data_IF_547449584554
#
_entry.id   IF_547449584554
#
_cell.length_a   1.000
_cell.length_b   1.000
_cell.length_c   1.000
_cell.angle_alpha   90.00
_cell.angle_beta   90.00
_cell.angle_gamma   90.00
#
_symmetry.space_group_name_H-M   'P 1'
#
loop_
_entity.id
_entity.type
_entity.pdbx_description
1 polymer ?
#
# COMPACT_ATOMS: atom_id res chain seq x y z
N UNK A 1 -22.15 -0.04 -21.56
CA UNK A 1 -22.24 -0.24 -20.43
C UNK A 1 -20.33 -0.47 -20.63
N UNK A 2 -18.99 0.42 -21.03
CA UNK A 2 -17.85 -0.10 -20.58
C UNK A 2 -17.36 -0.99 -19.56
N UNK A 3 -16.75 -1.67 -20.01
CA UNK A 3 -16.17 -2.71 -19.06
C UNK A 3 -14.94 -2.14 -18.83
N UNK A 4 -14.89 -2.03 -17.10
CA UNK A 4 -13.46 -1.60 -16.65
C UNK A 4 -12.31 -2.63 -16.41
N UNK A 5 -11.61 -2.87 -17.48
CA UNK A 5 -10.48 -3.40 -17.50
C UNK A 5 -9.89 -2.91 -16.28
N UNK A 6 -9.65 -3.29 -15.35
CA UNK A 6 -8.51 -3.69 -14.67
C UNK A 6 -7.21 -3.66 -15.40
N UNK A 7 -6.26 -3.12 -15.22
CA UNK A 7 -5.19 -3.25 -16.00
C UNK A 7 -4.50 -5.04 -15.79
N UNK A 8 -4.57 -5.95 -16.64
CA UNK A 8 -3.94 -6.90 -16.35
C UNK A 8 -3.12 -6.87 -16.98
N UNK A 9 -1.46 -5.96 -16.21
CA UNK A 9 -0.22 -6.10 -16.82
C UNK A 9 0.32 -7.36 -17.34
N UNK A 10 0.31 -8.28 -18.17
CA UNK A 10 0.72 -9.51 -18.43
C UNK A 10 2.59 -8.86 -18.66
N UNK A 11 3.11 -9.40 -17.93
CA UNK A 11 4.81 -8.86 -18.23
C UNK A 11 5.37 -10.02 -18.53
N UNK A 12 5.61 -10.32 -19.83
CA UNK A 12 6.75 -11.32 -20.40
C UNK A 12 7.85 -10.95 -20.68
N UNK A 13 8.45 -12.53 -20.03
CA UNK A 13 9.50 -13.02 -20.79
C UNK A 13 10.93 -11.60 -20.25
N UNK A 14 11.83 -11.42 -19.55
CA UNK A 14 13.26 -12.01 -19.88
C UNK A 14 14.30 -12.91 -18.92
N UNK A 15 14.66 -13.78 -19.57
CA UNK A 15 15.60 -14.59 -18.72
C UNK A 15 16.64 -14.11 -18.95
N UNK A 16 17.81 -13.68 -17.96
CA UNK A 16 19.48 -13.67 -17.67
C UNK A 16 19.63 -14.53 -16.59
N UNK A 17 20.03 -15.38 -16.59
CA UNK A 17 20.95 -16.17 -15.00
C UNK A 17 22.89 -15.25 -15.41
N UNK A 18 22.99 -14.97 -14.50
CA UNK A 18 24.43 -14.83 -14.53
C UNK A 18 24.84 -14.96 -12.72
N UNK A 19 25.52 -16.05 -12.85
CA UNK A 19 26.70 -16.97 -11.54
C UNK A 19 27.65 -15.95 -11.49
N UNK A 20 27.83 -15.27 -10.43
CA UNK A 20 28.89 -15.02 -9.52
C UNK A 20 30.00 -15.67 -8.29
N UNK A 21 30.89 -16.21 -8.27
CA UNK A 21 31.28 -16.44 -6.85
C UNK A 21 31.55 -15.87 -6.03
N UNK A 22 31.70 -16.45 -4.73
CA UNK A 22 31.92 -15.98 -3.20
C UNK A 22 33.35 -15.38 -3.16
N UNK A 23 33.57 -13.77 -2.61
CA UNK A 23 34.69 -13.85 -1.99
C UNK A 23 34.36 -13.47 -0.47
N UNK A 24 34.82 -14.24 -0.03
CA UNK A 24 34.93 -13.98 1.65
C UNK A 24 36.38 -12.85 1.71
N UNK A 25 36.34 -11.52 2.17
CA UNK A 25 36.86 -10.85 3.33
C UNK A 25 36.53 -10.54 4.21
N UNK A 26 37.08 -10.65 5.21
CA UNK A 26 36.95 -10.22 7.03
C UNK A 26 37.58 -8.90 6.47
N UNK A 27 36.83 -7.90 7.23
CA UNK A 27 36.64 -6.31 7.39
C UNK A 27 36.00 -5.83 8.79
N UNK A 28 36.51 -5.46 9.14
CA UNK A 28 35.18 -4.74 10.54
C UNK A 28 34.91 -3.13 9.51
N UNK A 29 33.75 -3.10 9.15
CA UNK A 29 33.27 -1.66 9.18
C UNK A 29 32.47 -1.20 10.20
N UNK A 30 33.01 -0.22 10.72
CA UNK A 30 31.90 0.31 12.19
C UNK A 30 31.13 1.20 10.69
N UNK A 31 29.59 0.72 11.47
CA UNK A 31 28.39 1.13 10.83
C UNK A 31 28.12 2.58 11.59
N UNK A 32 28.49 3.56 10.70
CA UNK A 32 27.89 5.30 10.62
C UNK A 32 26.71 5.21 10.20
N UNK A 33 25.34 4.66 10.77
CA UNK A 33 24.00 4.91 10.27
C UNK A 33 24.18 6.39 9.54
N UNK A 34 24.29 6.77 8.94
CA UNK A 34 24.06 7.84 7.82
C UNK A 34 22.91 7.59 7.78
N UNK A 35 21.40 8.04 8.31
CA UNK A 35 19.76 8.39 7.91
C UNK A 35 20.22 9.70 7.10
N UNK A 36 20.23 9.08 5.52
CA UNK A 36 19.85 9.84 4.66
C UNK A 36 18.28 10.08 4.40
N UNK A 37 17.92 10.87 5.39
CA UNK A 37 16.95 12.34 4.53
C UNK A 37 16.59 12.49 2.78
N UNK A 38 16.32 11.62 2.27
CA UNK A 38 15.68 11.47 0.96
C UNK A 38 14.50 12.81 1.15
N UNK A 39 15.32 14.04 0.47
CA UNK A 39 14.64 15.23 0.25
C UNK A 39 13.59 14.85 -0.94
N UNK A 40 12.46 14.92 -0.17
CA UNK A 40 11.22 15.30 -0.85
C UNK A 40 10.72 15.90 -2.24
N UNK A 41 11.45 16.41 -3.14
CA UNK A 41 11.50 17.77 -3.85
C UNK A 41 10.21 16.51 -4.71
N UNK A 42 9.28 17.68 -4.61
CA UNK A 42 8.73 17.23 -5.82
C UNK A 42 7.05 16.84 -5.01
N UNK A 43 7.11 16.28 -4.15
CA UNK A 43 6.08 15.28 -3.33
C UNK A 43 5.05 16.65 -2.66
N UNK A 44 3.67 16.20 -3.23
CA UNK A 44 2.61 17.49 -2.81
C UNK A 44 1.49 17.27 -1.71
N UNK A 45 1.65 17.69 -0.67
CA UNK A 45 0.62 17.15 0.74
C UNK A 45 -0.85 17.52 -0.28
N UNK A 46 -1.87 16.38 -0.36
CA UNK A 46 -3.13 16.20 0.01
C UNK A 46 -4.23 15.95 0.58
N UNK A 47 -5.53 16.20 0.80
CA UNK A 47 -6.71 16.41 1.72
C UNK A 47 -7.46 15.50 1.07
N UNK A 48 -8.22 14.02 1.93
CA UNK A 48 -9.32 13.53 1.10
C UNK A 48 -10.51 14.28 1.22
N UNK A 49 -11.12 13.65 0.65
CA UNK A 49 -12.60 14.36 0.61
C UNK A 49 -13.43 14.17 2.08
N UNK A 50 -14.01 14.99 2.30
CA UNK A 50 -14.52 15.72 3.65
C UNK A 50 -13.57 16.12 4.80
N UNK A 51 -12.08 16.02 4.25
CA UNK A 51 -10.85 16.05 5.25
C UNK A 51 -10.81 15.16 6.38
N UNK A 52 -11.22 13.81 5.88
CA UNK A 52 -10.46 12.85 7.23
C UNK A 52 -9.42 12.56 7.65
N UNK A 53 -7.96 12.90 6.04
CA UNK A 53 -6.87 13.29 6.51
C UNK A 53 -5.97 13.67 5.65
N UNK A 54 -4.75 13.50 5.79
CA UNK A 54 -3.91 14.33 4.84
C UNK A 54 -2.60 13.32 4.26
N UNK A 55 -2.07 13.66 3.58
CA UNK A 55 -1.42 12.65 2.76
C UNK A 55 -0.16 13.33 2.00
N UNK A 56 0.75 13.06 1.42
CA UNK A 56 1.91 13.56 0.30
C UNK A 56 1.75 12.32 -0.58
N UNK A 57 1.64 13.09 -1.77
CA UNK A 57 1.98 12.03 -3.11
C UNK A 57 2.99 12.54 -3.96
N UNK A 58 3.28 11.77 -4.81
CA UNK A 58 4.97 12.18 -5.89
C UNK A 58 3.75 13.27 -6.94
N UNK A 59 2.91 12.47 -7.54
CA UNK A 59 1.62 14.06 -8.18
C UNK A 59 0.71 14.30 -7.61
N UNK A 60 0.07 14.99 -8.33
CA UNK A 60 -1.82 15.46 -7.66
C UNK A 60 -2.59 13.94 -7.83
N UNK A 61 -3.01 13.48 -7.04
CA UNK A 61 -3.67 12.17 -7.10
C UNK A 61 -5.09 12.41 -8.36
N UNK A 62 -5.33 11.07 -9.23
CA UNK A 62 -6.65 11.07 -9.25
C UNK A 62 -7.72 10.13 -8.36
N UNK A 63 -8.57 10.95 -8.26
CA UNK A 63 -10.14 10.73 -6.99
C UNK A 63 -11.05 10.07 -7.66
N UNK A 64 -11.39 8.85 -7.23
CA UNK A 64 -12.32 7.88 -7.06
C UNK A 64 -12.98 7.84 -6.41
N UNK A 65 -14.84 7.45 -6.77
CA UNK A 65 -15.61 7.52 -5.67
C UNK A 65 -16.37 6.78 -6.09
N UNK A 66 -16.63 5.78 -5.18
CA UNK A 66 -17.78 4.59 -6.08
C UNK A 66 -18.41 3.16 -4.92
N UNK A 67 -19.51 2.73 -4.92
CA UNK A 67 -19.83 1.95 -3.91
C UNK A 67 -19.89 0.11 -5.19
N UNK A 68 -19.46 -0.63 -3.85
CA UNK A 68 -19.28 -1.93 -4.28
C UNK A 68 -20.33 -2.45 -3.65
N UNK A 69 -21.03 -3.30 -4.14
CA UNK A 69 -22.28 -4.52 -3.68
C UNK A 69 -21.41 -5.52 -3.21
N UNK A 70 -21.77 -5.56 -1.85
CA UNK A 70 -20.95 -7.53 -1.75
C UNK A 70 -22.04 -8.14 -1.04
N UNK A 71 -22.46 -9.07 -2.55
CA UNK A 71 -23.59 -9.98 -2.50
C UNK A 71 -23.89 -10.89 -1.74
N UNK A 72 -23.07 -11.27 -1.49
CA UNK A 72 -22.96 -12.26 -0.33
C UNK A 72 -23.13 -11.94 1.15
N UNK A 73 -22.85 -10.73 1.96
CA UNK A 73 -22.96 -10.40 3.26
C UNK A 73 -24.37 -9.01 2.56
N UNK A 74 -24.56 -8.83 1.71
CA UNK A 74 -25.81 -8.07 1.41
C UNK A 74 -25.74 -6.28 1.74
N UNK A 75 -24.61 -6.01 1.61
CA UNK A 75 -24.66 -4.64 1.81
C UNK A 75 -23.61 -3.17 0.53
N UNK A 76 -23.87 -3.11 1.06
CA UNK A 76 -23.07 -1.75 0.03
C UNK A 76 -21.28 -1.02 0.53
N UNK A 77 -19.99 -1.34 0.03
CA UNK A 77 -19.49 -0.49 1.04
C UNK A 77 -18.95 0.36 -0.44
N UNK A 78 -19.23 1.70 0.32
CA UNK A 78 -18.81 2.83 -0.11
C UNK A 78 -16.89 3.10 0.23
N UNK A 79 -16.02 3.61 -1.23
CA UNK A 79 -14.63 3.88 -0.86
C UNK A 79 -14.31 5.00 -2.06
N UNK A 80 -13.59 5.99 -1.08
CA UNK A 80 -12.69 6.79 -1.87
C UNK A 80 -10.98 6.07 -1.97
N UNK A 81 -10.74 6.23 -3.39
CA UNK A 81 -9.67 6.07 -3.49
C UNK A 81 -8.97 7.35 -4.50
N UNK A 82 -7.52 7.52 -4.26
CA UNK A 82 -6.48 8.46 -4.14
C UNK A 82 -5.49 7.88 -4.96
N UNK A 83 -4.82 7.75 -5.98
CA UNK A 83 -3.72 7.43 -7.08
C UNK A 83 -3.13 8.16 -7.68
N UNK A 84 -1.85 8.05 -7.75
CA UNK A 84 -1.06 8.97 -8.04
C UNK A 84 0.33 8.61 -8.24
N UNK A 85 0.77 8.38 -9.96
CA UNK A 85 1.86 7.75 -10.79
C UNK A 85 2.86 8.53 -10.31
N UNK A 86 3.95 7.82 -10.05
CA UNK A 86 5.53 8.65 -9.94
C UNK A 86 6.25 7.24 -11.36
N UNK A 87 6.68 8.23 -12.28
CA UNK A 87 7.41 7.76 -13.19
C UNK A 87 6.91 6.71 -14.14
N UNK A 88 5.45 6.65 -14.02
CA UNK A 88 4.46 5.64 -14.46
C UNK A 88 4.92 3.89 -14.21
N UNK A 89 6.44 3.55 -13.37
CA UNK A 89 6.38 2.18 -12.81
C UNK A 89 5.84 2.26 -11.50
N UNK A 90 5.29 2.89 -10.58
CA UNK A 90 5.37 3.32 -9.37
C UNK A 90 4.07 3.82 -9.01
N UNK A 91 3.02 3.24 -8.70
CA UNK A 91 1.50 3.85 -8.27
C UNK A 91 1.90 3.97 -7.08
N UNK A 92 1.39 4.61 -6.49
CA UNK A 92 1.15 5.49 -4.64
C UNK A 92 -0.54 5.48 -4.64
N UNK A 93 -1.42 4.88 -3.61
CA UNK A 93 -2.89 4.33 -3.41
C UNK A 93 -2.82 4.93 -1.88
N UNK A 94 -4.06 5.62 -1.91
CA UNK A 94 -4.70 6.12 -0.42
C UNK A 94 -6.34 5.54 -0.79
N UNK A 95 -6.29 4.34 -0.25
CA UNK A 95 -7.91 3.81 -0.16
C UNK A 95 -8.92 4.44 0.99
N UNK A 96 -9.82 4.77 1.33
CA UNK A 96 -10.87 4.67 2.20
C UNK A 96 -12.19 4.33 1.90
N UNK A 97 -11.98 3.11 2.52
CA UNK A 97 -13.41 2.50 2.78
C UNK A 97 -14.06 2.12 3.97
N UNK A 98 -15.27 2.45 3.67
CA UNK A 98 -16.58 3.05 4.68
C UNK A 98 -17.11 1.21 5.02
N UNK A 99 -16.71 0.63 6.26
CA UNK A 99 -17.65 -0.30 6.21
C UNK A 99 -18.97 -0.05 6.93
N UNK A 100 -19.80 -1.25 6.77
CA UNK A 100 -20.88 -1.45 7.34
C UNK A 100 -20.80 -0.88 9.09
N UNK A 101 -22.41 -0.28 9.53
CA UNK A 101 -21.56 0.44 11.56
C UNK A 101 -21.45 -1.49 12.57
N UNK A 102 -21.92 -2.29 11.63
CA UNK A 102 -21.90 -3.50 12.71
C UNK A 102 -20.50 -3.79 12.48
N UNK A 103 -19.48 -3.82 11.76
CA UNK A 103 -17.73 -3.71 12.04
C UNK A 103 -17.23 -2.32 12.64
N UNK A 104 -16.91 -2.78 13.68
CA UNK A 104 -16.48 -1.88 14.96
C UNK A 104 -14.85 -1.92 15.22
N UNK A 105 -14.54 -1.43 15.57
CA UNK A 105 -12.94 -1.11 16.41
C UNK A 105 -12.34 -2.30 16.75
N UNK A 106 -13.57 -2.62 18.08
CA UNK A 106 -12.93 -4.14 18.76
C UNK A 106 -12.80 -5.35 17.96
N UNK A 107 -13.65 -5.36 16.70
CA UNK A 107 -12.86 -6.15 15.72
C UNK A 107 -11.61 -5.80 14.70
N UNK A 108 -11.11 -4.80 14.95
CA UNK A 108 -10.19 -4.25 14.30
C UNK A 108 -9.09 -5.27 13.31
N UNK A 109 -8.22 -6.03 14.68
CA UNK A 109 -7.42 -7.03 14.19
C UNK A 109 -8.44 -8.00 13.31
N UNK A 110 -9.48 -8.45 13.62
CA UNK A 110 -9.96 -9.55 12.68
C UNK A 110 -9.84 -8.93 11.43
N UNK A 111 -10.30 -7.64 11.34
CA UNK A 111 -10.76 -7.36 9.92
C UNK A 111 -9.68 -6.86 9.25
N UNK A 112 -8.31 -6.47 9.90
CA UNK A 112 -7.06 -6.47 9.11
C UNK A 112 -6.12 -7.60 8.59
N UNK A 113 -6.32 -8.76 9.30
CA UNK A 113 -6.25 -10.04 8.64
C UNK A 113 -6.89 -10.48 7.81
N UNK A 114 -8.36 -10.11 8.21
CA UNK A 114 -9.44 -10.70 6.64
C UNK A 114 -9.52 -10.15 5.38
N UNK A 115 -8.70 -8.70 5.72
CA UNK A 115 -7.95 -8.09 4.82
C UNK A 115 -6.89 -8.74 3.73
N UNK A 116 -5.55 -8.31 4.68
CA UNK A 116 -4.60 -9.69 4.16
C UNK A 116 -5.24 -10.65 3.64
N UNK A 117 -6.16 -11.87 4.11
CA UNK A 117 -6.24 -12.95 3.86
C UNK A 117 -6.69 -12.70 2.29
N UNK A 118 -7.71 -11.99 2.36
CA UNK A 118 -8.69 -11.84 0.65
C UNK A 118 -7.96 -11.21 -0.45
N UNK A 119 -6.74 -10.19 -0.01
CA UNK A 119 -5.58 -9.97 -1.04
C UNK A 119 -4.70 -11.60 -0.94
N UNK A 120 -4.22 -11.82 -0.29
CA UNK A 120 -3.25 -13.40 -0.88
C UNK A 120 -4.50 -14.66 -1.42
N UNK A 121 -5.43 -14.32 -1.27
CA UNK A 121 -6.73 -15.95 -1.89
C UNK A 121 -6.80 -15.27 -3.06
N UNK A 122 -7.04 -13.71 -3.10
CA UNK A 122 -7.17 -13.07 -5.01
C UNK A 122 -6.56 -13.51 -6.14
N UNK A 123 -5.34 -13.98 -6.12
CA UNK A 123 -4.39 -14.75 -6.89
C UNK A 123 -3.28 -15.74 -5.97
N UNK A 124 -3.05 -16.73 -6.82
CA UNK A 124 -2.47 -17.68 -5.99
C UNK A 124 -1.12 -17.17 -6.04
N UNK A 125 -0.72 -16.76 -6.96
CA UNK A 125 0.60 -16.39 -7.41
C UNK A 125 0.94 -15.27 -6.24
N UNK A 126 0.20 -14.77 -5.04
CA UNK A 126 0.61 -13.18 -4.43
C UNK A 126 1.65 -14.79 -3.45
N UNK A 127 2.63 -13.89 -3.13
CA UNK A 127 3.61 -14.27 -2.37
C UNK A 127 3.64 -13.51 -1.14
N UNK A 128 3.38 -13.24 0.28
CA UNK A 128 3.69 -12.73 1.70
C UNK A 128 5.07 -12.74 2.18
N UNK A 129 5.55 -11.57 1.84
CA UNK A 129 7.08 -11.20 2.02
C UNK A 129 7.30 -10.80 3.69
N UNK A 130 6.29 -10.58 4.02
CA UNK A 130 6.30 -9.60 5.30
C UNK A 130 4.99 -9.11 5.96
N UNK A 131 4.99 -9.21 7.07
CA UNK A 131 3.43 -8.78 7.63
C UNK A 131 3.76 -8.36 9.41
N UNK A 132 3.08 -7.01 9.90
CA UNK A 132 3.40 -6.89 11.27
C UNK A 132 2.10 -6.18 11.47
N UNK A 133 1.84 -5.89 12.84
CA UNK A 133 0.35 -5.25 13.24
C UNK A 133 1.05 -4.24 14.16
N UNK A 134 0.92 -2.99 14.17
CA UNK A 134 1.27 -1.86 14.97
C UNK A 134 0.27 -0.71 15.05
N UNK A 135 0.87 0.40 15.48
CA UNK A 135 -0.44 1.08 16.50
C UNK A 135 0.33 2.71 15.38
N UNK A 136 -0.98 2.90 15.02
CA UNK A 136 -0.58 4.61 14.18
C UNK A 136 -1.87 5.86 14.90
N UNK A 137 -1.08 6.27 15.90
CA UNK A 137 -1.92 7.66 16.47
C UNK A 137 -2.87 7.01 17.39
N UNK A 138 -2.45 5.33 18.01
CA UNK A 138 -3.64 4.49 18.71
C UNK A 138 -4.49 3.78 17.95
N UNK A 139 -4.14 3.82 16.75
CA UNK A 139 -5.60 2.82 16.11
C UNK A 139 -4.52 1.57 15.40
N UNK A 140 -5.42 0.66 15.54
CA UNK A 140 -5.04 -0.74 15.03
C UNK A 140 -4.69 -0.60 13.37
N UNK A 141 -3.52 -1.10 13.45
CA UNK A 141 -3.09 -0.87 11.85
C UNK A 141 -2.17 -2.44 11.20
N UNK A 142 -2.02 -2.85 10.34
CA UNK A 142 -1.30 -3.56 9.43
C UNK A 142 -0.50 -3.46 8.69
N UNK A 143 0.64 -3.47 8.44
CA UNK A 143 2.09 -3.66 8.05
C UNK A 143 1.90 -4.55 7.00
N UNK A 144 2.01 -4.88 5.62
CA UNK A 144 2.29 -5.99 4.65
C UNK A 144 3.00 -5.31 3.43
N UNK A 145 3.87 -6.70 3.31
CA UNK A 145 4.83 -6.73 1.76
C UNK A 145 4.10 -7.64 1.02
N UNK A 146 3.64 -7.60 0.05
CA UNK A 146 3.71 -8.76 -1.00
C UNK A 146 4.20 -8.71 -2.31
N UNK A 147 4.31 -10.11 -3.01
CA UNK A 147 5.36 -9.94 -4.13
C UNK A 147 4.73 -10.67 -5.14
N UNK A 148 3.92 -10.38 -6.35
CA UNK A 148 3.28 -10.81 -7.54
C UNK A 148 3.98 -11.00 -8.74
N UNK A 149 4.70 -11.83 -8.76
CA UNK A 149 6.01 -12.10 -9.92
C UNK A 149 6.52 -11.08 -9.80
N UNK A 150 6.64 -10.31 -10.96
CA UNK A 150 7.59 -8.72 -11.14
C UNK A 150 7.20 -7.36 -10.45
N UNK A 151 6.07 -7.90 -9.90
CA UNK A 151 5.34 -6.54 -9.09
C UNK A 151 5.67 -6.90 -7.50
N UNK A 152 5.87 -5.48 -7.29
CA UNK A 152 5.47 -5.51 -5.88
C UNK A 152 4.52 -4.77 -5.29
N UNK A 153 3.59 -4.86 -4.33
CA UNK A 153 2.52 -4.49 -4.04
C UNK A 153 3.13 -4.14 -1.79
N UNK A 154 3.43 -2.84 -1.50
CA UNK A 154 3.28 -2.99 0.06
C UNK A 154 2.55 -1.61 0.39
N UNK A 155 1.87 -1.90 1.58
CA UNK A 155 1.21 -1.51 2.16
C UNK A 155 0.91 -1.28 3.68
N UNK A 156 0.55 -0.38 3.72
CA UNK A 156 -0.01 -0.17 5.60
C UNK A 156 -1.52 -0.03 5.38
N UNK A 157 -2.61 -0.98 6.30
CA UNK A 157 -3.75 -0.98 6.83
C UNK A 157 -4.37 -0.43 7.69
N UNK A 158 -4.90 0.54 8.28
CA UNK A 158 -5.44 1.18 9.60
C UNK A 158 -6.84 0.91 9.82
N UNK A 159 -7.06 0.53 10.59
CA UNK A 159 -8.65 0.80 11.05
C UNK A 159 -8.78 1.62 12.10
N UNK A 160 -9.89 2.69 11.78
CA UNK A 160 -10.87 3.61 13.02
C UNK A 160 -12.06 3.58 12.83
N UNK A 161 -12.69 3.13 13.67
CA UNK A 161 -14.10 2.95 13.78
C UNK A 161 -14.49 1.78 12.57
N UNK A 162 -15.72 2.33 12.01
CA UNK A 162 -16.16 1.20 10.74
C UNK A 162 -14.73 1.97 9.28
N UNK A 163 -13.94 2.19 9.33
CA UNK A 163 -13.43 2.62 8.14
C UNK A 163 -11.98 1.93 7.99
N UNK A 164 -11.66 1.38 6.65
CA UNK A 164 -10.41 1.11 6.65
C UNK A 164 -9.37 2.34 5.82
N UNK A 165 -8.82 2.45 6.13
CA UNK A 165 -7.50 3.59 5.58
C UNK A 165 -5.91 2.61 4.97
N UNK A 166 -6.08 2.31 3.65
CA UNK A 166 -5.23 1.82 2.79
C UNK A 166 -4.30 2.80 2.01
N UNK A 167 -3.12 2.82 2.87
CA UNK A 167 -1.89 3.13 2.12
C UNK A 167 -1.08 2.23 0.97
N UNK A 168 -0.92 2.22 -0.14
CA UNK A 168 -0.55 1.40 -0.46
C UNK A 168 0.10 1.70 -1.83
N UNK A 169 1.82 0.93 -2.14
CA UNK A 169 2.25 1.38 -3.24
C UNK A 169 2.57 -0.16 -4.33
N UNK A 170 2.34 0.24 -5.29
CA UNK A 170 2.11 -0.65 -6.43
C UNK A 170 3.56 -0.42 -7.22
N UNK A 171 4.72 -1.32 -7.53
CA UNK A 171 5.65 -1.01 -8.31
C UNK A 171 6.54 -2.38 -8.95
N UNK A 172 6.82 -2.15 -10.04
CA UNK A 172 7.64 -3.09 -10.76
C UNK A 172 9.05 -3.73 -9.49
N UNK A 173 9.70 -4.74 -9.39
CA UNK A 173 10.66 -4.62 -8.55
C UNK A 173 12.11 -4.06 -8.81
N UNK A 174 12.25 -3.41 -9.65
CA UNK A 174 13.48 -2.78 -10.18
C UNK A 174 13.12 -1.25 -9.82
N UNK A 175 11.83 -1.01 -9.59
CA UNK A 175 11.61 0.41 -9.70
C UNK A 175 10.98 0.76 -7.96
N UNK A 176 11.39 -0.29 -6.92
CA UNK A 176 10.97 -0.09 -5.57
C UNK A 176 12.15 0.60 -5.09
N UNK A 177 11.65 1.48 -4.28
CA UNK A 177 12.34 2.37 -3.16
C UNK A 177 11.73 2.75 -2.09
N UNK A 178 12.48 1.89 -0.82
CA UNK A 178 12.06 1.88 0.27
C UNK A 178 11.71 3.06 0.93
N UNK A 179 12.63 4.43 0.37
CA UNK A 179 12.90 5.43 1.44
C UNK A 179 11.32 6.57 0.90
N UNK A 180 11.29 6.10 -0.85
CA UNK A 180 10.16 6.93 -1.38
C UNK A 180 8.86 6.16 -0.54
N UNK A 181 8.74 5.00 -0.32
CA UNK A 181 7.66 4.32 0.34
C UNK A 181 7.33 4.41 1.66
N UNK A 182 8.53 4.76 2.42
CA UNK A 182 8.62 4.88 3.63
C UNK A 182 8.57 6.84 4.04
N UNK A 183 8.27 7.37 3.56
CA UNK A 183 8.15 8.95 3.06
C UNK A 183 6.27 9.00 2.81
N UNK A 184 5.97 8.08 2.10
CA UNK A 184 5.01 8.18 1.54
C UNK A 184 4.16 7.57 2.82
N UNK A 185 4.42 6.77 3.07
CA UNK A 185 3.32 6.54 4.65
C UNK A 185 3.81 6.83 5.93
N UNK A 186 4.68 7.69 6.35
CA UNK A 186 5.18 8.21 7.53
C UNK A 186 4.00 9.80 7.08
N UNK A 187 4.00 10.59 5.87
CA UNK A 187 3.58 11.96 5.75
C UNK A 187 1.67 11.63 5.99
N UNK A 188 1.38 10.16 5.98
CA UNK A 188 -0.25 10.32 6.62
C UNK A 188 -0.18 10.91 7.89
N UNK A 189 -1.39 11.65 8.05
CA UNK A 189 -2.13 12.04 9.40
C UNK A 189 -3.73 12.14 9.36
N UNK A 190 -3.95 11.97 10.22
CA UNK A 190 -5.57 11.95 10.29
C UNK A 190 -6.59 13.75 10.05
N UNK A 191 -6.95 14.11 10.13
CA UNK A 191 -8.05 15.02 10.08
C UNK A 191 -8.84 15.30 11.32
N UNK A 192 -7.97 17.01 11.51
CA UNK A 192 -8.74 16.88 13.60
C UNK A 192 -10.10 17.41 13.00
#
# INVERSE_FOLDING_TARGET
>A
MKKLKILAITCSLVTLAMVVPAVAGKGKVVAQESSQAVESQGWKEFHSVAGKCTLKFPSQPEHISEKMSVPEEGYELKYDAYVSTQDKKSIYMLLIAEYPPFVDQSLAQVSLEGFLNGILANNPNNQLLYADLLLVDGQQALDFFIRTGGVYFKGRAIMVKNQLYLLAMECEVQSYNEGSYNYFVSSFKFGS
#
